data_IF_428982227732
#
_entry.id   IF_428982227732
#
_cell.length_a   1.000
_cell.length_b   1.000
_cell.length_c   1.000
_cell.angle_alpha   90.00
_cell.angle_beta   90.00
_cell.angle_gamma   90.00
#
_symmetry.space_group_name_H-M   'P 1'
#
loop_
_entity.id
_entity.type
_entity.pdbx_description
1 polymer ?
#
# COMPACT_ATOMS: atom_id res chain seq x y z
N UNK A 1 28.21 -22.80 -19.50
CA UNK A 1 27.10 -22.58 -19.32
C UNK A 1 26.09 -23.21 -17.90
N UNK A 2 26.01 -21.83 -17.14
CA UNK A 2 25.32 -22.20 -16.07
C UNK A 2 23.92 -21.56 -15.73
N UNK A 3 23.14 -22.08 -15.80
CA UNK A 3 21.57 -21.85 -16.05
C UNK A 3 21.25 -20.98 -14.39
N UNK A 4 20.95 -19.37 -15.00
CA UNK A 4 20.34 -18.71 -14.31
C UNK A 4 18.73 -19.50 -13.53
N UNK A 5 19.29 -19.76 -12.44
CA UNK A 5 18.04 -19.71 -11.71
C UNK A 5 16.84 -18.82 -11.61
N UNK A 6 15.46 -19.22 -12.34
CA UNK A 6 14.47 -18.31 -12.48
C UNK A 6 14.14 -18.47 -10.66
N UNK A 7 14.49 -17.74 -10.06
CA UNK A 7 13.81 -17.13 -8.91
C UNK A 7 12.64 -16.48 -9.27
N UNK A 8 11.08 -16.93 -9.71
CA UNK A 8 10.24 -16.55 -9.72
C UNK A 8 10.02 -15.48 -8.59
N UNK A 9 10.01 -13.97 -8.70
CA UNK A 9 9.93 -13.52 -7.76
C UNK A 9 8.29 -13.13 -7.89
N UNK A 10 8.23 -13.24 -6.71
CA UNK A 10 7.15 -12.52 -6.33
C UNK A 10 6.25 -11.80 -7.09
N UNK A 11 5.03 -11.46 -7.64
CA UNK A 11 5.07 -10.19 -8.30
C UNK A 11 5.35 -9.14 -8.06
N UNK A 12 6.13 -8.44 -8.83
CA UNK A 12 6.91 -6.66 -8.65
C UNK A 12 5.18 -5.60 -8.27
N UNK A 13 4.19 -6.27 -8.28
CA UNK A 13 2.77 -5.91 -8.35
C UNK A 13 2.54 -4.75 -7.77
N UNK A 14 3.20 -4.27 -6.41
CA UNK A 14 3.27 -3.19 -5.45
C UNK A 14 4.22 -2.15 -5.89
N UNK A 15 4.91 -2.44 -6.67
CA UNK A 15 5.87 -1.35 -6.98
C UNK A 15 5.50 0.20 -7.21
N UNK A 16 3.84 0.22 -7.68
CA UNK A 16 3.35 1.72 -8.43
C UNK A 16 2.57 2.39 -7.07
N UNK A 17 2.34 3.55 -7.12
CA UNK A 17 1.46 4.43 -6.38
C UNK A 17 -0.28 3.70 -6.23
N UNK A 18 -0.48 3.65 -5.50
CA UNK A 18 -2.11 2.71 -5.37
C UNK A 18 -3.29 4.04 -4.96
N UNK A 19 -4.65 3.68 -5.28
CA UNK A 19 -5.35 4.71 -4.71
C UNK A 19 -6.16 3.11 -3.95
N UNK A 20 -7.18 3.81 -2.60
CA UNK A 20 -7.29 3.39 -1.99
C UNK A 20 -8.81 4.03 -1.36
N UNK A 21 -9.36 2.76 -0.13
CA UNK A 21 -10.39 3.62 0.13
C UNK A 21 -10.69 2.08 1.25
N UNK A 22 -11.24 2.83 3.08
CA UNK A 22 -11.69 1.76 3.74
C UNK A 22 -12.96 0.68 3.17
N UNK A 23 -13.15 -0.14 3.66
CA UNK A 23 -14.20 -0.67 3.55
C UNK A 23 -14.53 -1.91 4.71
N UNK A 24 -14.97 -1.57 5.83
CA UNK A 24 -15.42 -2.12 7.05
C UNK A 24 -13.91 -2.30 7.90
N UNK A 25 -13.53 -3.33 8.29
CA UNK A 25 -12.38 -3.87 9.07
C UNK A 25 -11.46 -3.89 7.87
N UNK A 26 -10.90 -3.61 6.47
CA UNK A 26 -10.37 -3.42 5.31
C UNK A 26 -10.03 -2.18 4.27
N UNK A 27 -9.03 -2.52 3.77
CA UNK A 27 -8.42 -1.20 2.86
C UNK A 27 -8.95 -2.29 1.32
N UNK A 28 -9.37 -1.80 0.84
CA UNK A 28 -9.30 -1.99 -0.89
C UNK A 28 -8.47 -1.15 -1.18
N UNK A 29 -7.32 -1.92 -2.15
CA UNK A 29 -6.36 -0.77 -2.66
C UNK A 29 -6.39 -1.28 -4.20
N UNK A 30 -6.19 -0.13 -5.02
CA UNK A 30 -5.90 -0.83 -6.57
C UNK A 30 -4.49 -0.20 -7.22
N UNK A 31 -3.79 -0.96 -7.38
CA UNK A 31 -2.76 -0.90 -8.50
C UNK A 31 -3.06 -0.03 -9.93
N UNK A 32 -1.75 0.33 -10.41
CA UNK A 32 -1.50 0.49 -11.76
C UNK A 32 -2.51 -0.45 -13.23
N UNK A 33 -2.58 -1.56 -12.86
CA UNK A 33 -2.76 -2.26 -13.66
C UNK A 33 -4.59 -2.63 -13.67
N UNK A 34 -4.76 -2.15 -12.93
CA UNK A 34 -6.17 -2.22 -12.05
C UNK A 34 -6.85 -3.02 -11.25
N UNK A 35 -5.81 -4.15 -10.93
CA UNK A 35 -5.98 -4.94 -10.13
C UNK A 35 -6.63 -4.58 -8.48
N UNK A 36 -7.16 -5.41 -7.69
CA UNK A 36 -7.76 -5.09 -6.74
C UNK A 36 -7.18 -5.91 -5.22
N UNK A 37 -6.82 -5.03 -4.51
CA UNK A 37 -5.58 -5.78 -3.13
C UNK A 37 -6.76 -5.49 -2.12
N UNK A 38 -6.88 -6.74 -1.25
CA UNK A 38 -7.77 -6.20 0.32
C UNK A 38 -6.74 -6.04 0.99
N UNK A 39 -6.58 -5.81 2.31
CA UNK A 39 -5.56 -5.60 3.25
C UNK A 39 -6.50 -5.24 4.32
N UNK A 40 -6.09 -6.25 5.48
CA UNK A 40 -6.71 -5.74 7.00
C UNK A 40 -6.01 -4.64 7.37
N UNK A 41 -7.12 -3.77 8.14
CA UNK A 41 -6.36 -2.24 8.47
C UNK A 41 -5.56 -2.98 9.74
N UNK A 42 -5.90 -3.94 10.61
CA UNK A 42 -4.94 -3.95 12.12
C UNK A 42 -3.68 -4.85 11.23
N UNK A 43 -3.07 -5.02 9.69
CA UNK A 43 -2.20 -5.48 9.40
C UNK A 43 -1.04 -4.67 8.90
N UNK A 44 -1.59 -3.37 8.82
CA UNK A 44 -0.77 -2.06 8.97
C UNK A 44 0.06 -1.48 10.07
N UNK A 45 1.00 -2.08 9.84
CA UNK A 45 2.40 -1.63 10.72
C UNK A 45 3.18 -0.06 11.42
N UNK A 46 3.23 0.37 10.23
CA UNK A 46 3.57 2.01 9.88
C UNK A 46 2.56 2.47 8.88
N UNK A 47 2.68 4.19 9.16
CA UNK A 47 2.19 5.51 7.95
C UNK A 47 2.70 6.19 8.25
N UNK A 48 3.44 6.64 6.73
CA UNK A 48 4.01 8.03 6.62
C UNK A 48 4.08 8.98 5.48
N UNK A 49 4.26 10.18 5.03
CA UNK A 49 4.55 11.09 4.44
C UNK A 49 5.39 10.92 3.90
N UNK A 50 5.56 10.60 2.48
CA UNK A 50 6.63 10.40 1.96
C UNK A 50 7.26 11.64 1.09
N UNK A 51 6.84 12.80 0.85
CA UNK A 51 6.79 13.96 -0.06
C UNK A 51 6.83 15.34 0.86
N UNK A 52 7.23 16.17 0.05
CA UNK A 52 6.48 18.06 1.20
C UNK A 52 5.41 18.52 0.40
N UNK A 53 4.47 17.62 -0.61
CA UNK A 53 3.51 18.18 -1.27
C UNK A 53 2.25 17.60 0.12
N UNK A 54 2.53 16.42 0.36
CA UNK A 54 1.43 15.76 1.44
C UNK A 54 0.22 15.33 0.47
N UNK A 55 0.34 14.97 -0.56
CA UNK A 55 -0.21 14.30 -1.63
C UNK A 55 0.05 12.59 -1.59
N UNK A 56 1.33 12.04 -1.06
CA UNK A 56 1.57 10.66 -1.49
C UNK A 56 1.99 10.31 0.30
N UNK A 57 1.33 9.06 0.26
CA UNK A 57 1.44 7.92 1.78
C UNK A 57 1.99 6.60 1.59
N UNK A 58 2.86 6.58 2.25
CA UNK A 58 3.77 5.43 2.50
C UNK A 58 2.66 4.09 3.66
N UNK A 59 2.21 2.97 3.31
CA UNK A 59 2.19 1.94 4.25
C UNK A 59 2.95 0.90 4.58
N UNK A 60 2.86 0.25 5.62
CA UNK A 60 4.00 -0.95 6.01
C UNK A 60 2.71 -2.31 5.88
N UNK A 61 2.52 -2.63 5.09
CA UNK A 61 1.59 -4.16 5.10
C UNK A 61 2.20 -5.37 5.61
N UNK A 62 2.48 -6.13 6.66
CA UNK A 62 2.90 -7.54 6.48
C UNK A 62 4.52 -7.33 5.87
N UNK A 63 5.23 -6.39 6.15
CA UNK A 63 6.84 -5.83 5.59
C UNK A 63 6.95 -5.57 4.26
N UNK A 64 5.61 -5.52 3.56
CA UNK A 64 5.76 -4.96 2.04
C UNK A 64 5.37 -3.20 1.97
N UNK A 65 6.13 -2.15 1.65
CA UNK A 65 6.30 -1.10 1.65
C UNK A 65 4.83 -0.83 0.61
N UNK A 66 3.73 -0.30 0.38
CA UNK A 66 2.31 0.15 -0.44
C UNK A 66 2.55 1.76 -0.07
N UNK A 67 2.85 2.37 -1.86
CA UNK A 67 2.71 3.73 -1.70
C UNK A 67 1.28 4.34 -1.87
N UNK A 68 0.77 5.21 -1.51
CA UNK A 68 -0.89 5.47 -1.93
C UNK A 68 -0.87 6.71 -2.71
N UNK A 69 -1.41 7.33 -3.52
CA UNK A 69 -1.80 8.63 -3.99
C UNK A 69 -2.77 9.16 -3.03
N UNK A 70 -2.65 9.26 -1.23
CA UNK A 70 -3.65 9.93 -0.93
C UNK A 70 -3.01 10.65 0.32
N UNK A 71 -3.76 11.63 0.85
CA UNK A 71 -2.78 12.35 1.76
C UNK A 71 -2.38 11.61 3.60
N UNK A 72 -1.70 11.65 3.96
CA UNK A 72 -1.82 10.71 5.66
C UNK A 72 -3.23 11.19 6.14
N UNK A 73 -3.56 11.83 6.59
CA UNK A 73 -5.03 12.30 6.97
C UNK A 73 -6.01 11.52 6.43
N UNK A 74 -6.03 11.63 5.47
CA UNK A 74 -7.46 10.85 4.37
C UNK A 74 -6.58 9.27 4.43
N UNK A 75 -5.72 8.51 4.90
CA UNK A 75 -5.26 7.42 4.97
C UNK A 75 -5.79 7.10 6.59
N UNK A 76 -5.33 8.00 7.63
CA UNK A 76 -5.80 8.30 9.09
C UNK A 76 -6.93 7.97 9.06
N UNK A 77 -7.45 8.74 8.75
CA UNK A 77 -9.68 8.18 8.85
C UNK A 77 -9.81 6.72 8.30
N UNK A 78 -9.27 6.52 7.06
CA UNK A 78 -9.16 5.28 6.73
C UNK A 78 -9.07 4.12 7.71
N UNK A 79 -8.41 4.21 8.26
CA UNK A 79 -7.36 3.20 9.71
C UNK A 79 -8.45 3.49 11.06
N UNK A 80 -9.21 4.84 10.69
CA UNK A 80 -10.04 4.88 12.11
C UNK A 80 -9.11 6.04 13.36
N UNK A 81 -7.96 6.41 12.63
CA UNK A 81 -6.94 6.67 13.95
C UNK A 81 -7.11 8.17 13.41
N UNK A 82 -7.66 9.15 14.41
CA UNK A 82 -8.02 10.30 14.71
C UNK A 82 -6.50 10.93 15.79
N UNK A 83 -6.02 11.87 15.20
CA UNK A 83 -5.14 12.46 15.91
C UNK A 83 -5.65 13.02 17.16
#
# INVERSE_FOLDING_TARGET
MSGEADTGGAPDALTGSMTGTRIGPYLLLRDQSGLRHLARINSVSLVSEIDEIGDETMLIISSRPIRLSASLDEVLDWLGVQP
#
